data_IF_890955039683
#
_entry.id   IF_890955039683
#
_cell.length_a   1.000
_cell.length_b   1.000
_cell.length_c   1.000
_cell.angle_alpha   90.00
_cell.angle_beta   90.00
_cell.angle_gamma   90.00
#
_symmetry.space_group_name_H-M   'P 1'
#
loop_
_entity.id
_entity.type
_entity.pdbx_description
1 polymer ?
#
# COMPACT_ATOMS: atom_id res chain seq x y z
N UNK A 1 13.55 -8.87 -20.35
CA UNK A 1 12.18 -9.94 -20.17
C UNK A 1 10.73 -9.45 -19.81
N UNK A 2 9.71 -9.78 -20.22
CA UNK A 2 8.74 -9.59 -19.98
C UNK A 2 7.36 -9.67 -18.95
N UNK A 3 7.37 -8.78 -18.21
CA UNK A 3 6.24 -9.56 -16.83
C UNK A 3 5.21 -8.39 -17.15
N UNK A 4 3.84 -9.43 -17.52
CA UNK A 4 2.45 -9.08 -17.08
C UNK A 4 2.18 -9.16 -16.19
N UNK A 5 1.35 -7.43 -15.56
CA UNK A 5 0.94 -7.77 -13.90
C UNK A 5 -0.61 -7.43 -14.03
N UNK A 6 -1.50 -8.07 -13.66
CA UNK A 6 -2.84 -8.73 -13.31
C UNK A 6 -3.15 -8.07 -12.70
N UNK A 7 -4.39 -7.13 -12.52
CA UNK A 7 -4.90 -6.33 -11.08
C UNK A 7 -6.29 -6.52 -11.55
N UNK A 8 -7.07 -7.35 -10.20
CA UNK A 8 -8.92 -7.08 -9.97
C UNK A 8 -9.16 -6.21 -10.62
N UNK A 9 -9.04 -4.89 -9.78
CA UNK A 9 -9.22 -3.63 -10.28
C UNK A 9 -8.03 -2.68 -10.36
N UNK A 10 -8.58 -1.46 -11.42
CA UNK A 10 -7.71 -0.21 -10.95
C UNK A 10 -8.49 0.91 -10.31
N UNK A 11 -8.28 1.25 -9.32
CA UNK A 11 -9.00 2.18 -8.87
C UNK A 11 -7.71 3.06 -7.69
N UNK A 12 -7.69 4.49 -8.13
CA UNK A 12 -6.75 5.19 -6.72
C UNK A 12 -6.20 4.48 -5.37
N UNK A 13 -5.52 3.83 -5.09
CA UNK A 13 -5.55 3.16 -3.30
C UNK A 13 -4.10 2.31 -3.22
N UNK A 14 -3.80 2.48 -1.75
CA UNK A 14 -2.56 1.68 -1.77
C UNK A 14 -1.98 0.57 -2.72
N UNK A 15 -2.91 -0.68 -2.52
CA UNK A 15 -2.41 -1.25 -3.72
C UNK A 15 -1.74 -1.20 -4.84
N UNK A 16 -3.03 -0.71 -5.25
CA UNK A 16 -2.53 -0.48 -6.55
C UNK A 16 -1.40 0.61 -7.33
N UNK A 17 -1.53 2.05 -6.43
CA UNK A 17 -0.07 2.98 -6.52
C UNK A 17 1.06 2.12 -6.23
N UNK A 18 0.99 0.77 -5.08
CA UNK A 18 2.09 0.25 -5.12
C UNK A 18 2.58 -0.63 -6.32
N UNK A 19 1.92 -0.80 -6.97
CA UNK A 19 1.81 -2.16 -8.14
C UNK A 19 2.39 -1.23 -9.81
N UNK A 20 1.67 0.05 -8.98
CA UNK A 20 2.17 1.46 -10.50
C UNK A 20 3.68 1.66 -10.29
N UNK A 21 3.84 1.86 -9.06
CA UNK A 21 5.24 2.15 -8.72
C UNK A 21 6.51 1.58 -8.80
N UNK A 22 5.91 -0.20 -8.82
CA UNK A 22 7.21 -1.15 -8.87
C UNK A 22 7.02 -1.48 -10.47
N UNK A 23 6.20 -1.47 -11.52
CA UNK A 23 5.93 -1.35 -12.85
C UNK A 23 6.99 0.04 -13.45
N UNK A 24 6.99 0.97 -12.98
CA UNK A 24 7.56 2.32 -13.56
C UNK A 24 9.19 2.03 -13.33
N UNK A 25 9.57 1.15 -12.26
CA UNK A 25 10.84 0.81 -11.66
C UNK A 25 11.45 -0.28 -12.27
N UNK A 26 10.95 -1.34 -12.22
CA UNK A 26 10.76 -2.44 -13.46
C UNK A 26 11.34 -1.88 -15.05
N UNK A 27 10.34 -0.77 -15.18
CA UNK A 27 10.55 -0.75 -16.47
C UNK A 27 12.07 0.60 -16.61
N UNK A 28 12.18 0.98 -15.68
CA UNK A 28 13.80 1.68 -15.61
C UNK A 28 14.49 0.72 -15.70
N UNK A 29 14.69 -0.47 -15.12
CA UNK A 29 15.36 -1.54 -14.54
C UNK A 29 15.82 -2.53 -15.97
N UNK A 30 15.03 -1.87 -17.31
CA UNK A 30 15.22 -3.01 -18.21
C UNK A 30 13.83 -4.09 -18.69
N UNK A 31 13.37 -4.04 -17.80
CA UNK A 31 11.75 -5.16 -17.91
C UNK A 31 10.93 -4.32 -18.69
N UNK A 32 9.97 -5.02 -19.64
CA UNK A 32 8.76 -4.59 -19.99
C UNK A 32 7.77 -5.09 -19.40
N UNK A 33 6.73 -4.36 -19.01
CA UNK A 33 6.03 -3.68 -18.07
C UNK A 33 4.51 -4.03 -18.91
N UNK A 34 3.41 -4.70 -18.68
CA UNK A 34 2.36 -4.81 -19.21
C UNK A 34 1.28 -5.23 -18.19
N UNK A 35 0.38 -3.78 -17.65
CA UNK A 35 -0.61 -4.29 -17.08
C UNK A 35 -2.21 -4.50 -17.22
N UNK A 36 -2.53 -5.76 -16.57
CA UNK A 36 -4.46 -6.33 -17.42
C UNK A 36 -5.09 -6.49 -15.99
N UNK A 37 -6.12 -5.55 -16.64
CA UNK A 37 -6.71 -5.21 -15.20
C UNK A 37 -8.53 -5.85 -15.31
N UNK A 38 -8.96 -6.32 -14.72
CA UNK A 38 -10.43 -6.65 -14.70
C UNK A 38 -11.85 -5.30 -15.02
N UNK A 39 -11.15 -4.91 -13.85
CA UNK A 39 -11.96 -3.45 -13.86
C UNK A 39 -11.29 -1.80 -13.93
N UNK A 40 -11.62 -1.10 -14.38
CA UNK A 40 -11.07 0.37 -13.98
C UNK A 40 -11.51 1.18 -14.15
N UNK A 41 -11.24 2.52 -13.34
CA UNK A 41 -12.17 3.97 -13.47
C UNK A 41 -11.53 4.35 -14.12
N UNK A 42 -11.99 5.61 -14.70
CA UNK A 42 -11.45 7.15 -15.53
C UNK A 42 -9.94 7.35 -14.93
N UNK A 43 -10.07 7.75 -13.98
CA UNK A 43 -9.05 8.33 -13.21
C UNK A 43 -7.73 7.32 -13.01
N UNK A 44 -7.83 6.30 -12.26
CA UNK A 44 -6.91 4.89 -12.82
C UNK A 44 -6.63 4.84 -14.08
N UNK A 45 -7.46 4.72 -15.17
CA UNK A 45 -7.05 4.47 -16.19
C UNK A 45 -5.86 5.33 -16.42
N UNK A 46 -5.76 6.48 -16.05
CA UNK A 46 -5.04 7.80 -16.75
C UNK A 46 -4.52 8.12 -15.94
N UNK A 47 -4.33 7.21 -14.38
CA UNK A 47 -2.81 7.62 -13.74
C UNK A 47 -1.86 6.48 -14.42
N UNK A 48 -2.21 5.61 -14.27
CA UNK A 48 -1.38 4.71 -15.30
C UNK A 48 -0.41 4.94 -16.73
N UNK A 49 -1.69 5.62 -17.34
CA UNK A 49 -0.84 6.45 -18.80
C UNK A 49 -0.10 7.26 -18.60
N UNK A 50 -0.79 8.10 -17.58
CA UNK A 50 0.12 9.24 -17.71
C UNK A 50 1.97 8.73 -16.58
N UNK A 51 2.05 7.58 -16.49
CA UNK A 51 3.51 6.98 -15.58
C UNK A 51 4.25 6.18 -17.23
N UNK A 52 3.54 6.69 -18.19
CA UNK A 52 3.84 5.84 -19.44
C UNK A 52 3.81 3.75 -19.41
N UNK A 53 2.84 3.75 -18.57
CA UNK A 53 2.44 2.56 -18.15
C UNK A 53 1.68 1.71 -19.19
N UNK A 54 1.74 0.59 -20.10
CA UNK A 54 0.83 0.19 -20.89
C UNK A 54 -0.55 -0.69 -19.80
N UNK A 55 -1.68 -0.20 -19.94
CA UNK A 55 -2.69 -1.15 -19.68
C UNK A 55 -3.75 -1.23 -20.26
N UNK A 56 -4.18 -2.75 -20.16
CA UNK A 56 -5.39 -3.21 -20.96
C UNK A 56 -6.72 -3.23 -20.23
N UNK A 57 -8.22 -2.76 -20.39
CA UNK A 57 -9.14 -3.43 -19.16
C UNK A 57 -9.97 -4.54 -19.92
N UNK A 58 -10.41 -5.71 -19.19
CA UNK A 58 -11.63 -6.40 -19.45
C UNK A 58 -12.59 -5.52 -19.83
N UNK A 59 -12.94 -4.87 -18.69
CA UNK A 59 -14.41 -3.89 -19.02
C UNK A 59 -15.56 -4.59 -17.91
N UNK A 60 -14.95 -5.25 -16.46
CA UNK A 60 -15.78 -5.81 -15.85
C UNK A 60 -16.57 -4.60 -14.88
N UNK A 61 -17.87 -4.78 -14.71
CA UNK A 61 -18.77 -3.69 -14.09
C UNK A 61 -18.70 -4.04 -12.39
N UNK A 62 -17.86 -5.14 -12.01
CA UNK A 62 -17.44 -5.05 -10.79
C UNK A 62 -16.24 -5.24 -10.43
N UNK A 63 -15.36 -5.01 -9.35
CA UNK A 63 -14.56 -5.72 -8.92
C UNK A 63 -13.91 -6.99 -8.72
N UNK A 64 -13.01 -7.28 -9.83
CA UNK A 64 -12.68 -8.87 -9.85
C UNK A 64 -11.62 -9.22 -8.68
N UNK A 65 -11.23 -8.31 -7.63
CA UNK A 65 -10.34 -8.53 -7.07
C UNK A 65 -10.55 -9.78 -5.89
N UNK A 66 -11.53 -10.55 -5.64
CA UNK A 66 -12.09 -11.61 -4.83
C UNK A 66 -12.81 -12.39 -5.70
N UNK A 67 -13.04 -12.47 -6.52
CA UNK A 67 -13.96 -13.07 -7.61
C UNK A 67 -12.77 -14.21 -8.80
N UNK A 68 -13.43 -15.15 -9.00
CA UNK A 68 -13.32 -16.45 -10.06
C UNK A 68 -13.61 -16.10 -11.11
N UNK A 69 -13.34 -15.16 -12.08
CA UNK A 69 -14.65 -14.62 -13.02
C UNK A 69 -13.43 -15.77 -13.89
N UNK A 70 -14.42 -16.85 -15.09
CA UNK A 70 -13.75 -17.60 -16.27
C UNK A 70 -13.58 -16.69 -17.45
N UNK A 71 -14.40 -15.42 -17.61
CA UNK A 71 -14.32 -14.63 -18.71
C UNK A 71 -13.21 -13.96 -18.92
N UNK A 72 -12.97 -13.13 -17.49
CA UNK A 72 -11.58 -12.68 -17.18
C UNK A 72 -10.55 -13.32 -17.77
N UNK A 73 -10.56 -14.89 -17.20
CA UNK A 73 -9.79 -16.10 -17.52
C UNK A 73 -9.31 -15.86 -18.90
N UNK A 74 -10.19 -16.53 -19.76
CA UNK A 74 -10.70 -16.25 -21.05
C UNK A 74 -10.09 -15.12 -22.05
N UNK A 75 -10.23 -13.96 -20.76
CA UNK A 75 -9.90 -12.88 -22.21
C UNK A 75 -8.30 -12.63 -22.00
N UNK A 76 -7.60 -13.31 -20.52
CA UNK A 76 -5.92 -12.82 -20.22
C UNK A 76 -5.38 -13.79 -20.97
N UNK A 77 -5.59 -15.15 -21.90
CA UNK A 77 -5.43 -16.08 -22.09
C UNK A 77 -4.46 -16.05 -23.40
N UNK A 78 -4.90 -15.09 -24.19
CA UNK A 78 -3.85 -14.92 -25.40
C UNK A 78 -3.25 -13.47 -25.09
N UNK A 79 -3.46 -12.90 -24.22
CA UNK A 79 -2.52 -11.80 -23.50
C UNK A 79 -1.40 -12.21 -22.77
N UNK A 80 -1.36 -12.92 -22.18
CA UNK A 80 -0.10 -13.67 -21.38
C UNK A 80 0.73 -14.48 -22.27
N UNK A 81 0.38 -14.93 -23.52
CA UNK A 81 1.05 -15.92 -24.72
C UNK A 81 2.62 -15.06 -24.44
N UNK A 82 2.96 -14.03 -24.79
CA UNK A 82 4.16 -13.90 -24.35
C UNK A 82 4.95 -12.84 -23.43
N UNK A 83 4.26 -13.69 -22.26
CA UNK A 83 5.17 -13.11 -20.62
C UNK A 83 6.14 -14.08 -20.55
N UNK A 84 7.07 -13.73 -19.84
CA UNK A 84 8.41 -14.11 -19.66
C UNK A 84 7.63 -14.86 -18.31
N UNK A 85 6.65 -13.77 -17.07
CA UNK A 85 6.34 -14.17 -16.07
C UNK A 85 4.90 -13.35 -15.73
N UNK A 86 4.05 -14.05 -14.60
CA UNK A 86 3.08 -12.90 -14.81
C UNK A 86 2.67 -12.84 -13.19
N UNK A 87 2.70 -11.42 -12.75
CA UNK A 87 2.12 -11.34 -11.60
C UNK A 87 0.67 -11.07 -11.27
N UNK A 88 0.11 -11.54 -10.41
CA UNK A 88 -1.21 -11.09 -10.27
C UNK A 88 -1.42 -10.13 -8.70
N UNK A 89 -2.03 -9.63 -8.65
CA UNK A 89 -2.19 -8.80 -7.52
C UNK A 89 -4.04 -8.89 -7.29
N UNK A 90 -3.88 -9.26 -5.57
CA UNK A 90 -5.08 -10.01 -5.05
C UNK A 90 -5.22 -11.10 -5.46
N UNK A 91 -6.76 -11.81 -4.59
CA UNK A 91 -6.94 -13.33 -5.29
C UNK A 91 -7.65 -13.37 -6.26
N UNK A 92 -8.76 -13.05 -6.75
CA UNK A 92 -8.92 -12.64 -8.45
C UNK A 92 -8.19 -12.61 -9.49
N UNK A 93 -7.24 -11.47 -9.08
CA UNK A 93 -6.52 -11.50 -10.43
C UNK A 93 -5.29 -12.44 -10.14
N UNK A 94 -4.35 -13.13 -9.22
CA UNK A 94 -3.42 -14.09 -9.11
C UNK A 94 -3.99 -15.44 -9.55
N UNK A 95 -5.37 -15.62 -8.95
CA UNK A 95 -6.27 -16.96 -9.44
C UNK A 95 -6.51 -16.75 -10.62
N UNK A 96 -6.88 -16.11 -11.48
CA UNK A 96 -7.10 -15.55 -13.15
C UNK A 96 -5.57 -15.63 -13.78
N UNK A 97 -4.28 -15.23 -13.49
CA UNK A 97 -3.27 -15.50 -13.76
C UNK A 97 -2.78 -17.24 -13.87
N UNK A 98 -3.42 -17.54 -12.63
CA UNK A 98 -2.34 -19.07 -12.67
C UNK A 98 -3.48 -20.07 -13.83
N UNK A 99 -4.62 -19.83 -13.87
CA UNK A 99 -5.86 -20.15 -14.89
C UNK A 99 -5.44 -20.11 -16.47
N UNK A 100 -4.85 -18.64 -16.44
CA UNK A 100 -4.76 -18.02 -18.09
C UNK A 100 -3.44 -18.58 -18.46
N UNK A 101 -1.98 -18.57 -17.49
CA UNK A 101 -0.67 -18.50 -18.38
C UNK A 101 -0.59 -19.95 -18.73
N UNK A 102 0.18 -20.06 -19.67
CA UNK A 102 0.98 -21.16 -20.42
C UNK A 102 1.52 -21.84 -19.41
N UNK A 103 1.68 -23.15 -19.48
CA UNK A 103 2.27 -24.43 -18.77
C UNK A 103 4.19 -23.65 -19.33
N UNK A 104 4.48 -23.31 -18.21
CA UNK A 104 5.95 -23.07 -17.96
C UNK A 104 6.10 -21.56 -17.76
N UNK A 105 5.42 -21.10 -17.62
CA UNK A 105 5.24 -19.54 -17.41
C UNK A 105 4.86 -19.55 -15.99
N UNK A 106 6.45 -18.82 -15.37
CA UNK A 106 6.18 -18.73 -13.61
C UNK A 106 4.82 -17.70 -13.28
N UNK A 107 4.00 -18.34 -12.17
CA UNK A 107 3.04 -17.05 -11.77
C UNK A 107 3.55 -16.57 -10.46
N UNK A 108 3.33 -15.37 -9.92
CA UNK A 108 3.21 -15.32 -9.10
C UNK A 108 2.10 -14.55 -8.14
N UNK A 109 2.17 -14.36 -7.01
CA UNK A 109 0.83 -13.37 -6.50
C UNK A 109 1.56 -12.89 -5.74
N UNK A 110 0.46 -11.07 -5.33
CA UNK A 110 0.99 -10.73 -4.05
C UNK A 110 -0.96 -10.54 -3.62
N UNK A 111 -0.28 -10.62 -2.02
CA UNK A 111 -1.59 -10.62 -1.21
C UNK A 111 -1.56 -9.16 -0.27
N UNK A 112 -2.22 -8.38 -0.60
CA UNK A 112 -2.19 -6.95 0.22
C UNK A 112 -2.48 -6.83 1.81
N UNK A 113 -3.82 -7.49 1.55
CA UNK A 113 -4.18 -7.51 3.18
C UNK A 113 -5.46 -8.64 3.53
N UNK A 114 -5.46 -8.96 5.00
CA UNK A 114 -6.47 -9.42 5.30
C UNK A 114 -7.76 -9.42 5.24
N UNK A 115 -8.22 -7.89 4.99
CA UNK A 115 -9.46 -7.52 6.15
C UNK A 115 -10.48 -7.70 4.45
N UNK A 116 -10.43 -7.58 3.79
CA UNK A 116 -11.25 -7.05 2.77
C UNK A 116 -11.46 -8.50 1.84
N UNK A 117 -10.96 -10.09 2.34
CA UNK A 117 -11.16 -11.22 1.77
C UNK A 117 -13.13 -11.13 2.55
N UNK A 118 -13.96 -11.54 1.71
CA UNK A 118 -15.50 -12.22 1.82
C UNK A 118 -15.34 -13.38 3.13
N UNK A 119 -16.22 -13.11 3.65
CA UNK A 119 -15.95 -14.03 5.26
C UNK A 119 -16.80 -15.44 4.56
N UNK A 120 -17.24 -15.56 3.57
CA UNK A 120 -16.88 -17.32 2.55
C UNK A 120 -16.08 -17.01 1.83
N UNK A 121 -14.82 -17.14 1.65
CA UNK A 121 -13.90 -17.05 0.81
C UNK A 121 -14.25 -18.54 -0.34
N UNK A 122 -13.72 -18.21 -1.09
CA UNK A 122 -13.69 -19.47 -2.40
C UNK A 122 -12.85 -20.76 -2.66
N UNK A 123 -12.68 -21.55 -1.32
CA UNK A 123 -12.03 -22.26 -0.97
C UNK A 123 -11.43 -23.03 -2.24
N UNK A 124 -12.12 -23.96 -2.75
CA UNK A 124 -11.95 -24.31 -3.98
C UNK A 124 -10.82 -23.83 -5.00
N UNK A 125 -11.28 -22.93 -5.32
CA UNK A 125 -10.61 -21.65 -6.34
C UNK A 125 -9.08 -21.64 -5.79
N UNK A 126 -9.06 -21.58 -4.58
CA UNK A 126 -8.21 -20.70 -3.71
C UNK A 126 -7.34 -21.97 -3.29
N UNK A 127 -7.38 -22.98 -3.36
CA UNK A 127 -6.52 -24.05 -2.95
C UNK A 127 -6.30 -24.66 -4.29
N UNK A 128 -6.75 -24.81 -5.16
CA UNK A 128 -6.68 -24.87 -6.48
C UNK A 128 -5.34 -23.94 -7.56
N UNK A 129 -5.39 -22.93 -7.01
CA UNK A 129 -4.45 -21.22 -7.04
C UNK A 129 -3.34 -21.65 -6.05
N UNK A 130 -3.17 -21.86 -4.96
CA UNK A 130 -2.06 -22.74 -4.25
C UNK A 130 -0.97 -23.62 -4.83
N UNK A 131 -1.88 -24.43 -5.66
CA UNK A 131 -1.25 -25.58 -6.43
C UNK A 131 -0.27 -25.17 -7.61
N UNK A 132 -0.60 -24.01 -8.51
CA UNK A 132 -0.23 -23.70 -9.25
C UNK A 132 0.49 -22.03 -9.37
N UNK A 133 0.52 -21.82 -7.93
CA UNK A 133 1.83 -20.31 -7.81
C UNK A 133 2.88 -21.01 -7.63
N UNK A 134 4.05 -20.15 -8.01
CA UNK A 134 5.59 -20.38 -7.91
C UNK A 134 6.33 -19.90 -6.35
N UNK A 135 5.27 -18.59 -6.04
CA UNK A 135 4.95 -17.66 -5.26
C UNK A 135 4.28 -16.46 -4.70
N UNK A 136 3.96 -16.55 -3.92
CA UNK A 136 3.18 -15.63 -2.83
C UNK A 136 3.26 -14.56 -2.02
N UNK A 137 3.67 -13.24 -2.90
CA UNK A 137 4.48 -12.34 -1.47
C UNK A 137 3.01 -11.44 -1.10
N UNK A 138 3.30 -12.27 0.64
CA UNK A 138 2.56 -11.70 1.89
C UNK A 138 2.86 -9.87 2.09
N UNK A 139 1.69 -9.43 2.50
CA UNK A 139 2.18 -7.69 3.10
C UNK A 139 1.46 -7.53 4.24
N UNK A 140 2.16 -8.22 4.81
CA UNK A 140 2.08 -7.82 6.84
C UNK A 140 1.98 -9.86 7.34
N UNK A 141 1.86 -9.91 8.55
CA UNK A 141 1.85 -11.15 9.47
C UNK A 141 0.12 -11.71 9.14
N UNK A 142 -0.86 -10.45 9.32
CA UNK A 142 -2.41 -11.38 9.26
C UNK A 142 -2.55 -11.88 8.18
N UNK A 143 -2.31 -11.16 6.93
CA UNK A 143 -2.57 -11.57 5.67
C UNK A 143 -1.62 -13.26 5.40
N UNK A 144 -0.63 -13.12 6.11
CA UNK A 144 0.08 -14.10 6.07
C UNK A 144 -0.69 -15.33 6.92
N UNK A 145 -0.92 -15.29 8.22
CA UNK A 145 -1.66 -16.49 9.03
C UNK A 145 -3.15 -16.87 8.35
N UNK A 146 -3.82 -16.01 7.79
CA UNK A 146 -4.88 -15.89 6.96
C UNK A 146 -4.83 -16.92 5.98
N UNK A 147 -4.04 -16.85 4.97
CA UNK A 147 -3.51 -17.92 4.05
C UNK A 147 -2.85 -19.23 4.44
N UNK A 148 -2.15 -19.06 5.60
CA UNK A 148 -1.88 -20.97 6.46
C UNK A 148 -3.09 -21.28 7.06
N UNK A 149 -4.12 -20.26 7.69
CA UNK A 149 -5.18 -20.94 7.82
C UNK A 149 -6.17 -21.28 6.78
N UNK A 150 -6.42 -20.77 5.73
CA UNK A 150 -6.78 -21.68 4.20
C UNK A 150 -6.26 -22.16 3.48
N UNK A 151 -4.92 -23.28 4.45
CA UNK A 151 -4.94 -23.80 3.63
C UNK A 151 -3.44 -23.81 2.78
N UNK A 152 -2.68 -22.75 2.64
CA UNK A 152 -1.76 -22.11 1.61
C UNK A 152 -0.20 -22.61 2.33
N UNK A 153 0.54 -23.64 1.54
CA UNK A 153 1.82 -23.96 2.10
C UNK A 153 3.05 -22.55 2.52
N UNK A 154 3.53 -22.76 3.61
CA UNK A 154 4.39 -22.24 4.30
C UNK A 154 5.35 -21.39 3.28
N UNK A 155 6.03 -22.57 2.72
CA UNK A 155 7.28 -22.06 1.77
C UNK A 155 6.81 -21.44 0.60
N UNK A 156 5.43 -21.53 -0.06
CA UNK A 156 4.92 -20.55 -1.43
C UNK A 156 4.95 -19.34 -0.77
N UNK A 157 4.80 -18.64 0.42
CA UNK A 157 4.39 -17.78 1.42
C UNK A 157 5.93 -16.64 1.73
N UNK A 158 6.20 -15.44 0.33
CA UNK A 158 7.61 -14.33 0.82
C UNK A 158 6.66 -12.98 1.29
N UNK A 159 7.97 -12.84 1.89
CA UNK A 159 7.44 -11.29 2.32
C UNK A 159 7.50 -10.61 1.06
N UNK A 160 5.71 -10.00 0.91
CA UNK A 160 5.91 -8.97 0.37
C UNK A 160 6.12 -7.41 0.49
N UNK A 161 6.93 -6.45 -0.32
CA UNK A 161 6.83 -5.11 0.43
C UNK A 161 5.65 -3.96 -1.13
N UNK A 162 5.24 -3.28 -0.28
CA UNK A 162 4.94 -1.78 -1.22
C UNK A 162 6.20 -0.71 -1.47
N UNK A 163 5.67 -0.41 -2.19
CA UNK A 163 6.80 0.74 -2.91
C UNK A 163 6.18 2.34 -2.20
N UNK A 164 6.94 2.90 -1.63
CA UNK A 164 6.49 4.71 -1.65
C UNK A 164 6.61 5.07 -2.59
N UNK A 165 6.16 6.78 -2.69
CA UNK A 165 6.52 7.44 -3.89
C UNK A 165 7.94 7.83 -3.27
N UNK A 166 8.65 8.40 -4.51
CA UNK A 166 9.72 9.15 -4.58
C UNK A 166 9.62 10.50 -3.61
N UNK A 167 10.84 10.67 -2.81
CA UNK A 167 10.74 12.05 -2.36
C UNK A 167 11.88 13.06 -2.18
N UNK A 168 12.74 12.38 -3.94
CA UNK A 168 13.22 13.34 -4.24
C UNK A 168 13.31 14.56 -4.89
N UNK A 169 11.94 14.72 -5.99
CA UNK A 169 10.99 16.13 -6.31
C UNK A 169 10.41 15.91 -5.59
N UNK A 170 10.18 16.31 -4.12
CA UNK A 170 8.99 17.09 -3.27
C UNK A 170 9.63 18.50 -3.26
N UNK A 171 7.62 19.16 -3.52
CA UNK A 171 8.03 20.49 -4.05
C UNK A 171 6.65 20.85 -2.72
N UNK A 172 7.48 21.33 -1.73
CA UNK A 172 6.10 21.59 -0.46
C UNK A 172 5.83 22.54 -0.53
N UNK A 173 4.23 22.48 -0.47
CA UNK A 173 3.08 23.39 -0.51
C UNK A 173 3.40 24.21 0.33
N UNK A 174 3.31 25.55 0.11
CA UNK A 174 3.81 26.71 1.22
C UNK A 174 2.34 27.28 1.87
N UNK A 175 2.87 26.39 3.09
CA UNK A 175 1.72 26.40 4.16
C UNK A 175 2.46 26.15 5.52
N UNK A 176 1.54 27.02 6.61
CA UNK A 176 1.84 26.96 8.11
C UNK A 176 2.38 25.81 8.19
N UNK A 177 3.68 25.83 8.54
CA UNK A 177 4.87 24.76 9.31
C UNK A 177 4.41 24.32 10.74
N UNK A 178 3.51 24.83 10.91
CA UNK A 178 2.35 24.22 12.14
C UNK A 178 1.36 23.20 12.14
N UNK A 179 1.18 22.98 10.78
CA UNK A 179 0.18 22.32 10.04
C UNK A 179 0.17 20.43 10.76
N UNK A 180 -1.08 20.17 10.79
CA UNK A 180 -1.09 18.82 10.60
C UNK A 180 -1.73 18.38 9.03
N UNK A 181 -1.55 16.80 9.00
CA UNK A 181 -1.91 16.61 7.69
C UNK A 181 -2.09 15.21 7.59
N UNK A 182 -3.66 14.85 7.42
CA UNK A 182 -3.79 13.15 7.20
C UNK A 182 -3.83 13.30 5.55
N UNK A 183 -3.29 11.93 4.90
CA UNK A 183 -2.97 11.97 3.59
C UNK A 183 -3.70 10.60 3.59
N UNK A 184 -4.80 10.30 2.57
CA UNK A 184 -5.49 8.51 3.01
C UNK A 184 -7.09 8.86 2.39
N UNK A 185 -7.65 7.78 1.73
CA UNK A 185 -8.96 7.52 1.34
C UNK A 185 -9.68 7.90 2.39
N UNK A 186 -10.48 9.27 2.26
CA UNK A 186 -11.76 9.44 2.79
C UNK A 186 -12.72 8.52 3.58
N UNK A 187 -12.47 7.46 4.09
CA UNK A 187 -13.04 6.17 4.33
C UNK A 187 -12.96 5.67 5.69
N UNK A 188 -14.25 4.99 6.49
CA UNK A 188 -14.51 5.10 7.64
C UNK A 188 -13.38 3.84 8.41
N UNK A 189 -12.49 3.14 7.76
CA UNK A 189 -11.51 2.66 8.23
C UNK A 189 -10.02 3.02 7.85
N UNK A 190 -10.13 4.38 7.71
CA UNK A 190 -8.63 5.10 8.06
C UNK A 190 -9.05 5.89 9.04
N UNK A 191 -9.98 6.20 9.34
CA UNK A 191 -10.14 6.73 10.74
C UNK A 191 -10.31 8.72 10.60
N UNK A 192 -10.85 9.24 9.87
CA UNK A 192 -10.43 10.25 9.43
C UNK A 192 -11.68 11.42 10.54
N UNK A 193 -12.87 10.86 11.05
CA UNK A 193 -13.82 11.58 11.97
C UNK A 193 -13.23 11.06 13.35
N UNK A 194 -12.04 9.72 13.97
CA UNK A 194 -11.55 10.15 15.46
C UNK A 194 -10.86 11.43 15.08
N UNK A 195 -9.67 11.59 14.20
CA UNK A 195 -8.83 12.74 14.12
C UNK A 195 -9.54 13.95 14.39
N UNK A 196 -10.86 14.43 13.60
CA UNK A 196 -11.43 15.61 13.76
C UNK A 196 -11.78 15.25 14.94
N UNK A 197 -12.25 14.50 16.27
CA UNK A 197 -12.62 14.45 17.04
C UNK A 197 -11.58 14.78 18.41
N UNK A 198 -10.42 14.68 17.74
CA UNK A 198 -9.50 14.33 18.14
C UNK A 198 -8.46 15.88 18.31
N UNK A 199 -8.70 16.85 16.97
CA UNK A 199 -8.40 18.04 16.70
C UNK A 199 -9.16 18.68 17.74
N UNK A 200 -10.87 18.75 17.84
CA UNK A 200 -11.44 19.56 18.90
C UNK A 200 -10.87 19.26 19.88
N UNK A 201 -10.41 18.41 20.47
CA UNK A 201 -10.05 18.61 21.87
C UNK A 201 -8.90 19.73 21.70
N UNK A 202 -8.00 19.84 21.15
CA UNK A 202 -6.57 20.31 21.35
C UNK A 202 -7.19 21.84 21.55
N UNK A 203 -6.13 22.27 22.54
CA UNK A 203 -6.47 23.53 23.68
C UNK A 203 -5.70 25.22 21.98
N UNK A 204 -4.63 24.70 21.64
CA UNK A 204 -4.13 25.62 20.45
C UNK A 204 -3.95 24.65 19.69
N UNK A 205 -5.39 24.75 18.44
CA UNK A 205 -5.79 23.89 17.39
C UNK A 205 -4.57 24.28 16.29
N UNK A 206 -3.82 23.35 15.46
CA UNK A 206 -3.06 23.47 14.23
C UNK A 206 -4.32 23.27 13.11
N UNK A 207 -3.62 23.98 12.31
CA UNK A 207 -4.64 23.85 10.94
C UNK A 207 -4.29 22.28 10.23
N UNK A 208 -5.56 21.29 9.90
CA UNK A 208 -5.53 20.01 9.65
C UNK A 208 -5.86 20.61 8.11
N UNK A 209 -4.65 19.06 6.93
CA UNK A 209 -5.03 19.12 5.72
C UNK A 209 -5.54 17.92 5.45
N UNK A 210 -6.79 17.47 5.17
CA UNK A 210 -7.29 16.12 4.56
C UNK A 210 -6.66 16.09 3.22
N UNK A 211 -5.90 15.24 3.07
CA UNK A 211 -5.27 14.95 1.18
C UNK A 211 -6.16 14.14 1.47
N UNK A 212 -6.98 13.64 0.33
CA UNK A 212 -7.78 12.32 -0.13
C UNK A 212 -9.20 12.92 -0.50
N UNK A 213 -9.78 11.64 -1.02
CA UNK A 213 -11.15 12.11 -1.40
C UNK A 213 -11.76 10.41 -0.89
N UNK A 214 -13.24 10.54 -0.80
CA UNK A 214 -13.78 9.29 -0.26
C UNK A 214 -15.28 9.69 -0.17
N UNK A 215 -15.94 7.93 -0.18
CA UNK A 215 -17.64 8.68 0.13
C UNK A 215 -18.06 9.00 1.62
N UNK A 216 -16.53 9.43 2.45
CA UNK A 216 -17.09 9.31 3.67
C UNK A 216 -17.15 11.16 4.22
N UNK A 217 -15.99 11.86 2.83
CA UNK A 217 -16.46 13.55 2.87
C UNK A 217 -17.41 14.32 3.51
N UNK A 218 -18.69 14.04 2.85
CA UNK A 218 -19.59 14.66 3.87
C UNK A 218 -20.01 14.44 4.74
N UNK A 219 -19.37 13.40 5.49
CA UNK A 219 -19.72 13.26 6.84
C UNK A 219 -19.04 13.86 7.80
N UNK A 220 -17.76 14.09 7.11
CA UNK A 220 -16.41 14.68 7.65
C UNK A 220 -16.92 16.28 7.89
N UNK A 221 -17.36 16.23 6.17
CA UNK A 221 -17.57 18.02 6.09
C UNK A 221 -18.93 18.72 7.51
N UNK A 222 -19.95 17.79 7.81
CA UNK A 222 -20.72 18.17 8.67
C UNK A 222 -20.44 17.49 10.28
N UNK A 223 -19.52 16.50 10.21
CA UNK A 223 -18.94 16.59 11.64
C UNK A 223 -18.09 17.49 12.34
N UNK A 224 -16.87 17.79 11.13
CA UNK A 224 -16.33 19.72 11.53
C UNK A 224 -16.82 21.14 11.73
N UNK A 225 -18.47 20.80 11.28
CA UNK A 225 -19.63 22.08 11.48
C UNK A 225 -19.75 21.74 13.08
N UNK A 226 -20.41 20.19 13.52
CA UNK A 226 -20.62 20.12 14.74
C UNK A 226 -19.61 20.29 15.79
N UNK A 227 -18.61 19.78 15.66
CA UNK A 227 -17.29 19.95 16.66
C UNK A 227 -17.16 21.50 16.50
N UNK A 228 -17.66 22.63 15.80
CA UNK A 228 -16.80 24.26 16.14
C UNK A 228 -15.46 24.35 15.27
N UNK A 229 -15.07 23.38 14.56
CA UNK A 229 -13.45 23.65 13.95
C UNK A 229 -13.87 23.37 12.48
N UNK A 230 -14.63 23.78 11.80
CA UNK A 230 -14.70 23.99 10.20
C UNK A 230 -13.70 24.69 9.92
N UNK A 231 -13.31 25.97 10.50
CA UNK A 231 -12.47 27.34 10.18
C UNK A 231 -11.01 26.00 10.33
N UNK A 232 -10.63 25.74 10.93
CA UNK A 232 -9.27 24.35 11.34
C UNK A 232 -9.02 23.23 10.22
N UNK A 233 -10.14 22.84 9.81
CA UNK A 233 -9.93 21.97 8.45
C UNK A 233 -10.13 21.74 7.09
N UNK A 234 -9.16 21.68 6.22
CA UNK A 234 -8.98 22.13 4.64
C UNK A 234 -9.45 20.55 4.19
N UNK A 235 -10.10 20.47 3.23
CA UNK A 235 -10.46 19.20 2.15
C UNK A 235 -9.85 19.86 1.04
N UNK A 236 -8.49 18.73 0.62
CA UNK A 236 -7.63 18.87 0.02
C UNK A 236 -8.36 18.60 -1.71
N UNK A 237 -8.97 17.21 -1.61
CA UNK A 237 -9.15 16.12 -2.38
C UNK A 237 -8.38 15.45 -2.36
N UNK A 238 -8.43 14.27 -3.84
CA UNK A 238 -7.24 13.58 -4.02
C UNK A 238 -6.44 14.03 -4.52
N UNK A 239 -4.77 14.26 -4.35
CA UNK A 239 -3.68 14.35 -4.68
C UNK A 239 -2.52 13.16 -5.30
N UNK A 240 -2.46 13.62 -6.40
CA UNK A 240 -1.27 12.36 -6.92
C UNK A 240 0.03 12.58 -6.45
N UNK A 241 0.32 13.74 -5.50
CA UNK A 241 1.57 14.35 -4.73
C UNK A 241 1.65 14.44 -3.35
N UNK A 242 1.06 13.73 -2.49
CA UNK A 242 1.00 13.56 -0.69
C UNK A 242 2.02 13.65 -0.45
N UNK A 243 3.09 13.48 -0.53
CA UNK A 243 4.29 13.91 -0.48
C UNK A 243 4.64 15.22 -0.57
N UNK A 244 4.17 16.58 -1.56
CA UNK A 244 4.51 18.01 -1.37
C UNK A 244 3.53 18.08 -0.45
N UNK A 245 2.07 17.95 0.35
CA UNK A 245 1.52 18.18 1.04
C UNK A 245 1.94 17.75 2.88
N UNK A 246 2.47 16.48 3.09
CA UNK A 246 2.94 16.13 4.18
C UNK A 246 4.48 16.99 4.29
N UNK A 247 5.44 16.70 3.36
CA UNK A 247 6.24 17.84 3.47
C UNK A 247 6.38 18.98 4.59
N UNK A 248 7.26 18.66 5.48
CA UNK A 248 6.96 20.25 6.25
C UNK A 248 6.10 20.61 7.33
N UNK A 249 5.43 19.60 7.41
CA UNK A 249 4.19 19.31 8.38
C UNK A 249 4.43 18.68 9.78
N UNK A 250 4.14 19.69 10.77
CA UNK A 250 4.62 19.48 11.94
C UNK A 250 4.27 18.04 12.67
N UNK A 251 3.23 17.20 11.78
CA UNK A 251 2.79 15.51 11.84
C UNK A 251 2.42 15.34 10.56
N UNK A 252 2.48 13.83 10.28
CA UNK A 252 1.50 13.00 10.24
C UNK A 252 0.73 12.29 10.73
N UNK A 253 -0.70 12.45 10.61
CA UNK A 253 -1.44 11.82 11.20
C UNK A 253 -2.56 10.45 10.79
N UNK A 254 -2.49 9.16 11.34
CA UNK A 254 -2.30 7.98 10.79
C UNK A 254 -3.26 7.55 11.65
N UNK A 255 -4.88 7.70 11.44
CA UNK A 255 -6.03 8.24 12.58
C UNK A 255 -6.73 6.33 12.52
N UNK A 256 -5.77 5.11 11.67
CA UNK A 256 -6.75 4.22 10.86
C UNK A 256 -7.32 3.10 11.69
N UNK A 257 -8.28 2.51 11.32
CA UNK A 257 -8.97 1.28 12.37
C UNK A 257 -8.27 0.43 12.15
N UNK A 258 -8.22 0.13 10.71
CA UNK A 258 -7.52 -1.29 10.44
C UNK A 258 -6.27 -0.76 9.21
N UNK A 259 -5.25 -1.16 9.17
CA UNK A 259 -3.92 -0.92 8.70
C UNK A 259 -3.15 -1.72 8.03
N UNK A 260 -3.19 -2.75 7.08
CA UNK A 260 -1.96 -3.86 7.13
C UNK A 260 -0.67 -3.48 6.45
N UNK A 261 -0.38 -2.04 6.26
CA UNK A 261 0.74 -1.60 6.34
C UNK A 261 0.56 -0.17 6.00
N UNK A 262 0.66 0.92 6.38
CA UNK A 262 0.82 2.20 6.07
C UNK A 262 1.54 2.61 5.08
N UNK A 263 1.10 3.17 3.93
CA UNK A 263 2.54 3.85 2.98
C UNK A 263 2.39 5.22 3.26
N UNK A 264 1.38 5.99 3.80
CA UNK A 264 1.73 7.02 4.19
C UNK A 264 2.27 7.45 5.48
N UNK A 265 2.57 6.53 6.56
CA UNK A 265 3.26 6.57 7.35
C UNK A 265 4.58 6.38 7.19
N UNK A 266 4.68 5.61 6.20
CA UNK A 266 6.12 5.47 5.68
C UNK A 266 6.61 6.93 4.82
N UNK A 267 6.13 7.25 4.15
CA UNK A 267 6.02 8.17 3.55
C UNK A 267 6.40 9.68 4.00
N UNK A 268 5.66 9.79 5.17
CA UNK A 268 6.38 10.68 6.30
C UNK A 268 7.14 11.02 6.77
N UNK A 269 7.64 9.12 7.23
CA UNK A 269 9.34 9.09 7.49
C UNK A 269 9.99 9.21 6.76
N UNK A 270 9.94 9.13 5.91
CA UNK A 270 10.58 9.30 4.25
C UNK A 270 11.02 10.46 4.35
N UNK A 271 10.21 11.24 4.33
CA UNK A 271 10.18 12.94 4.59
C UNK A 271 10.33 13.85 5.70
N UNK A 272 11.31 12.58 6.95
CA UNK A 272 11.76 13.48 8.26
C UNK A 272 10.16 13.93 9.05
N UNK A 273 9.31 13.66 8.75
CA UNK A 273 8.09 13.98 9.43
C UNK A 273 7.53 13.38 10.79
N UNK A 274 7.37 13.75 11.62
CA UNK A 274 6.86 12.74 12.78
C UNK A 274 5.79 12.30 12.26
N UNK A 275 5.37 11.24 12.30
CA UNK A 275 4.32 10.36 12.91
C UNK A 275 3.32 10.33 14.03
N UNK A 276 1.85 10.52 14.11
CA UNK A 276 1.11 10.10 15.15
C UNK A 276 0.17 9.09 14.30
N UNK A 277 0.16 7.77 15.27
CA UNK A 277 -0.79 7.13 14.77
C UNK A 277 -1.25 5.92 15.76
N UNK A 278 -2.34 5.17 15.11
CA UNK A 278 -3.20 4.11 15.82
C UNK A 278 -2.14 2.75 16.15
N UNK A 279 -2.54 2.49 17.17
CA UNK A 279 -1.59 1.05 17.04
C UNK A 279 -2.45 0.02 16.74
N UNK A 280 -2.94 -0.19 15.13
CA UNK A 280 -3.16 -1.25 14.76
C UNK A 280 -2.29 -1.98 14.18
N UNK A 281 -2.50 -3.26 13.95
CA UNK A 281 -1.68 -4.09 13.49
C UNK A 281 -0.57 -3.96 12.90
N UNK A 282 -0.72 -3.39 11.16
CA UNK A 282 0.65 -3.43 10.67
C UNK A 282 0.94 -2.21 10.69
N UNK A 283 0.22 -0.45 11.58
CA UNK A 283 0.45 0.32 11.72
C UNK A 283 1.87 0.30 13.34
N UNK A 284 1.07 -0.55 13.87
CA UNK A 284 2.21 -0.55 15.52
C UNK A 284 3.66 -0.75 14.91
N UNK A 285 4.26 -2.07 13.74
CA UNK A 285 5.42 -2.51 13.30
C UNK A 285 6.05 -1.15 12.89
N UNK A 286 5.31 -0.45 11.96
CA UNK A 286 5.29 0.91 11.53
C UNK A 286 5.81 1.66 12.54
N UNK A 287 5.39 1.98 13.46
CA UNK A 287 5.75 3.55 14.42
C UNK A 287 6.36 2.90 15.64
N UNK A 288 7.12 1.19 15.36
CA UNK A 288 7.90 0.44 16.55
C UNK A 288 9.29 1.36 16.95
N UNK A 289 9.85 0.74 17.86
CA UNK A 289 11.26 1.70 18.55
C UNK A 289 11.34 2.69 18.04
N UNK A 290 10.34 3.95 18.49
CA UNK A 290 10.00 5.49 18.86
C UNK A 290 10.16 6.46 17.37
N UNK A 291 9.93 5.32 15.99
CA UNK A 291 9.59 6.15 14.95
C UNK A 291 8.83 6.71 14.84
N UNK A 292 7.80 6.39 15.61
CA UNK A 292 6.39 7.23 15.73
C UNK A 292 5.73 7.75 17.04
N UNK A 293 4.39 8.05 17.52
CA UNK A 293 3.55 8.22 18.20
C UNK A 293 2.47 6.90 17.66
N UNK A 294 2.30 5.80 18.55
CA UNK A 294 1.03 4.85 18.35
C UNK A 294 0.56 5.37 19.91
N UNK A 295 -1.34 5.63 19.47
CA UNK A 295 -2.14 5.50 20.58
C UNK A 295 -3.12 4.54 20.09
N UNK A 296 -4.22 3.95 20.92
CA UNK A 296 -5.00 3.14 20.61
C UNK A 296 -6.11 3.94 19.82
N UNK A 297 -6.59 2.79 18.90
CA UNK A 297 -7.87 3.21 17.70
C UNK A 297 -8.70 3.18 18.71
N UNK A 298 -9.82 4.00 17.96
CA UNK A 298 -11.12 4.39 18.90
C UNK A 298 -11.29 5.79 19.43
N UNK A 299 -9.81 5.83 20.19
CA UNK A 299 -9.83 7.06 21.24
C UNK A 299 -9.07 7.96 20.97
N UNK A 300 -10.43 9.13 20.68
CA UNK A 300 -9.95 10.75 19.91
C UNK A 300 -9.51 11.67 20.99
N UNK A 301 -9.45 11.11 22.60
CA UNK A 301 -8.84 11.60 23.63
C UNK A 301 -7.63 11.36 23.55
N UNK A 302 -6.81 10.04 23.67
CA UNK A 302 -5.60 9.83 23.59
C UNK A 302 -4.97 10.16 22.37
N UNK A 303 -5.56 10.49 21.25
CA UNK A 303 -4.90 10.84 19.62
C UNK A 303 -4.43 12.55 20.42
N UNK A 304 -5.73 13.40 20.11
CA UNK A 304 -5.46 14.16 21.34
C UNK A 304 -4.32 15.20 22.31
N UNK A 305 -4.25 14.44 22.95
CA UNK A 305 -3.15 13.99 24.22
C UNK A 305 -1.74 13.99 23.29
N UNK A 306 -1.71 12.91 22.46
CA UNK A 306 -0.42 12.52 21.68
C UNK A 306 0.20 13.91 20.66
N UNK A 307 -0.90 13.76 20.07
CA UNK A 307 -1.05 15.46 18.98
C UNK A 307 -0.17 17.03 20.10
N UNK A 308 -0.94 16.89 21.23
CA UNK A 308 -0.84 18.11 22.13
C UNK A 308 1.20 17.77 22.66
N UNK A 309 1.48 16.72 23.12
CA UNK A 309 2.75 16.35 23.79
C UNK A 309 3.65 16.61 22.46
N UNK A 310 3.38 16.13 20.99
CA UNK A 310 4.11 16.15 20.10
C UNK A 310 4.26 17.88 19.67
N UNK A 311 3.42 18.38 19.54
CA UNK A 311 3.11 20.46 18.67
C UNK A 311 4.05 21.16 19.80
N UNK A 312 4.03 20.27 21.69
CA UNK A 312 4.58 21.51 22.69
C UNK A 312 6.23 20.66 22.68
N UNK A 313 6.59 20.11 22.05
CA UNK A 313 7.47 19.11 22.03
C UNK A 313 8.43 18.26 23.19
N UNK A 314 6.90 17.44 24.22
CA UNK A 314 6.95 16.88 25.21
C UNK A 314 7.69 15.48 24.99
N UNK A 315 7.19 15.05 22.99
CA UNK A 315 7.61 14.08 22.58
C UNK A 315 8.34 13.93 21.97
N UNK A 316 9.40 13.25 21.42
CA UNK A 316 10.29 13.29 20.04
C UNK A 316 9.71 12.14 19.48
N UNK A 317 10.09 11.86 18.46
CA UNK A 317 10.23 11.01 17.51
C UNK A 317 11.71 10.48 16.82
N UNK A 318 12.18 9.63 17.28
CA UNK A 318 13.58 8.96 16.24
C UNK A 318 13.06 8.97 14.57
N UNK A 319 13.43 10.40 14.26
CA UNK A 319 13.66 11.15 12.50
C UNK A 319 14.55 10.63 11.45
N UNK A 320 15.68 10.26 12.47
CA UNK A 320 16.79 9.29 11.64
C UNK A 320 16.52 8.10 11.46
N UNK A 321 15.85 7.21 12.60
CA UNK A 321 15.63 5.85 12.53
C UNK A 321 14.40 5.38 11.68
N UNK A 322 13.15 6.80 11.56
CA UNK A 322 12.57 6.43 11.04
C UNK A 322 12.63 6.62 9.28
N UNK A 323 13.41 7.97 8.80
CA UNK A 323 14.40 7.81 7.83
C UNK A 323 14.90 6.52 7.18
N UNK A 324 15.60 6.09 8.02
CA UNK A 324 16.53 4.48 7.43
C UNK A 324 15.60 3.59 7.15
N UNK A 325 14.65 3.63 8.20
CA UNK A 325 13.24 2.26 7.70
C UNK A 325 12.60 2.95 6.70
N UNK A 326 12.16 3.99 6.39
CA UNK A 326 11.91 4.05 5.45
C UNK A 326 12.25 3.78 4.12
N UNK A 327 13.78 4.17 3.99
CA UNK A 327 14.37 3.88 2.82
C UNK A 327 14.91 2.38 2.11
N UNK A 328 13.80 1.51 3.02
CA UNK A 328 13.58 0.11 2.35
C UNK A 328 12.62 0.29 1.64
N UNK A 329 11.83 1.12 1.59
CA UNK A 329 10.28 0.83 0.59
C UNK A 329 10.21 1.87 -0.71
N UNK A 330 11.61 2.30 -0.40
CA UNK A 330 11.69 3.52 -1.81
C UNK A 330 11.02 2.18 -3.20
N UNK A 331 11.01 2.60 -4.41
CA UNK A 331 10.27 1.78 -5.20
C UNK A 331 11.70 0.79 -6.07
N UNK A 332 12.66 1.33 -6.07
CA UNK A 332 14.05 1.01 -6.94
C UNK A 332 14.65 0.04 -5.72
N UNK A 333 14.25 0.11 -4.34
CA UNK A 333 14.77 -0.61 -3.20
C UNK A 333 13.31 -2.24 -3.73
N UNK A 334 12.10 -1.62 -3.68
CA UNK A 334 11.39 -2.54 -3.37
C UNK A 334 10.97 -3.20 -5.19
N UNK A 335 11.36 -3.09 -5.94
CA UNK A 335 11.78 -3.70 -7.79
C UNK A 335 12.80 -4.25 -7.52
N UNK A 336 14.42 -4.10 -6.53
CA UNK A 336 15.26 -4.65 -6.36
C UNK A 336 14.90 -6.45 -5.80
N UNK A 337 14.21 -6.13 -4.78
CA UNK A 337 13.49 -7.07 -4.25
C UNK A 337 13.20 -8.35 -5.31
N UNK A 338 11.79 -7.90 -5.98
CA UNK A 338 10.85 -8.01 -6.66
C UNK A 338 11.89 -8.74 -8.02
N UNK A 339 12.42 -8.02 -8.64
CA UNK A 339 13.80 -8.50 -9.94
C UNK A 339 14.35 -9.92 -9.48
N UNK A 340 15.03 -10.18 -7.92
CA UNK A 340 16.24 -11.06 -7.06
C UNK A 340 15.27 -11.85 -7.43
N UNK A 341 13.50 -12.11 -6.92
CA UNK A 341 12.68 -13.06 -6.70
C UNK A 341 12.73 -13.21 -8.20
N UNK A 342 12.17 -12.83 -9.59
CA UNK A 342 11.83 -13.16 -10.88
C UNK A 342 12.80 -13.86 -11.56
N UNK A 343 14.12 -13.22 -11.14
CA UNK A 343 14.73 -14.05 -11.44
C UNK A 343 15.36 -15.38 -11.16
N UNK A 344 15.34 -15.59 -10.13
CA UNK A 344 15.72 -17.36 -9.76
C UNK A 344 14.39 -18.41 -10.35
N UNK A 345 13.45 -17.66 -10.01
CA UNK A 345 11.97 -18.31 -10.99
C UNK A 345 12.71 -18.35 -12.85
N UNK A 346 13.10 -17.83 -13.20
CA UNK A 346 13.88 -17.53 -14.39
C UNK A 346 14.82 -18.20 -14.86
N UNK A 347 15.19 -18.46 -14.14
CA UNK A 347 17.31 -19.14 -14.05
C UNK A 347 16.79 -20.78 -14.50
N UNK A 348 17.31 -20.98 -15.07
CA UNK A 348 18.18 -22.11 -15.98
C UNK A 348 18.14 -23.48 -14.32
N UNK A 349 17.41 -24.58 -14.15
CA UNK A 349 17.99 -25.48 -13.36
C UNK A 349 19.38 -26.17 -13.25
N UNK A 350 19.83 -25.48 -11.98
CA UNK A 350 21.25 -25.51 -12.06
C UNK A 350 22.06 -24.24 -12.15
N UNK A 351 21.43 -23.05 -12.65
CA UNK A 351 22.36 -21.89 -12.86
C UNK A 351 22.33 -21.35 -11.05
N UNK A 352 23.75 -20.73 -10.77
CA UNK A 352 23.90 -20.37 -9.78
C UNK A 352 22.56 -19.37 -9.46
N UNK A 353 22.28 -19.78 -7.70
CA UNK A 353 21.70 -18.13 -7.00
C UNK A 353 22.40 -17.02 -7.63
N UNK A 354 21.75 -15.92 -7.94
CA UNK A 354 22.17 -14.42 -7.58
C UNK A 354 21.98 -14.27 -6.24
N UNK A 355 23.15 -13.32 -6.00
CA UNK A 355 23.24 -12.31 -4.81
C UNK A 355 22.20 -12.20 -4.11
N UNK A 356 21.87 -12.33 -3.12
CA UNK A 356 20.22 -12.30 -2.08
C UNK A 356 20.56 -10.55 -1.84
N UNK A 357 19.78 -9.84 -2.61
CA UNK A 357 19.59 -8.16 -1.96
C UNK A 357 19.18 -8.10 -0.32
N UNK A 358 18.44 -9.09 0.04
CA UNK A 358 18.08 -9.08 1.46
C UNK A 358 18.70 -8.75 2.87
N UNK A 359 20.09 -9.46 2.00
CA UNK A 359 20.92 -10.10 3.46
C UNK A 359 22.12 -8.29 3.84
N UNK A 360 21.60 -7.45 2.91
CA UNK A 360 22.18 -6.31 3.34
C UNK A 360 20.70 -5.42 3.45
N UNK A 361 20.31 -6.07 3.78
CA UNK A 361 18.55 -5.32 4.21
C UNK A 361 18.34 -5.32 5.61
N UNK A 362 18.81 -6.74 6.13
CA UNK A 362 18.35 -7.15 7.68
C UNK A 362 19.32 -7.11 8.38
N UNK A 363 20.66 -6.38 8.41
CA UNK A 363 21.32 -6.23 9.06
C UNK A 363 21.04 -5.00 10.65
N UNK A 364 19.86 -4.81 10.94
CA UNK A 364 19.20 -4.15 12.04
C UNK A 364 17.47 -4.28 12.57
N UNK A 365 17.09 -5.65 11.91
CA UNK A 365 15.78 -5.93 13.11
C UNK A 365 15.49 -7.35 12.60
N UNK A 366 16.54 -8.18 13.63
CA UNK A 366 16.27 -9.13 13.85
C UNK A 366 16.66 -9.35 15.56
N UNK A 367 15.87 -8.77 16.55
CA UNK A 367 15.57 -8.52 17.58
C UNK A 367 14.11 -8.23 18.14
N UNK A 368 13.46 -8.76 17.96
CA UNK A 368 11.90 -8.94 19.32
C UNK A 368 10.82 -9.74 18.40
#
# INVERSE_FOLDING_TARGET
>A
MRTVRVIGNVEPGGGQLSALRLGVALERRGWSVHFLAGSATPGGVELFRSHGLELDVYGATRSLQYDCDEGFVSWLAPRLAEADLVHGHQFGAWWAAARAALPGVPVVGSEHNAYEWPAEPPLGGLRWAFDRLDRLFVHGPAAREQLLAMGADPALLHEGRSAIDSVEDVRPVPLPARRLVYAGRLHQEKGPDVLLEALALVGDRPPLYLVGSGPFEDDLRRRARRLGIEADVTFVGWSERPADWIAGARACVVPSRRDAWSQTAVLAMALAVPVVGTAVEGLTRVLSCGRGVAVAPEDPKALARALEHLLEGRVRTDLEGARGYAARFTSERVASLYEYSYAQLLAPVGSGSPTDPTEEMDHGVLQL
#
